data_IF_004532581324
#
_entry.id   IF_004532581324
#
_cell.length_a   1.000
_cell.length_b   1.000
_cell.length_c   1.000
_cell.angle_alpha   90.00
_cell.angle_beta   90.00
_cell.angle_gamma   90.00
#
_symmetry.space_group_name_H-M   'P 1'
#
loop_
_entity.id
_entity.type
_entity.pdbx_description
1 polymer ?
#
# COMPACT_ATOMS: atom_id res chain seq x y z
N UNK A 1 5.21 27.73 29.09
CA UNK A 1 4.36 26.87 29.14
C UNK A 1 3.01 27.16 29.00
N UNK A 2 2.18 27.23 27.57
CA UNK A 2 0.73 27.25 27.79
C UNK A 2 0.39 25.94 28.10
N UNK A 3 -1.48 25.42 28.37
CA UNK A 3 -1.81 24.29 28.90
C UNK A 3 -1.60 22.91 27.47
N UNK A 4 -1.55 23.63 26.38
CA UNK A 4 -1.76 23.27 25.04
C UNK A 4 0.00 22.85 24.96
N UNK A 5 0.24 23.73 25.06
CA UNK A 5 2.55 22.91 25.09
C UNK A 5 2.85 21.70 26.17
N UNK A 6 2.30 21.47 27.14
CA UNK A 6 2.27 21.12 28.51
C UNK A 6 1.34 19.99 27.65
N UNK A 7 0.74 19.84 27.21
CA UNK A 7 -0.22 18.57 26.40
C UNK A 7 0.27 17.98 25.75
N UNK A 8 0.80 18.52 24.24
CA UNK A 8 1.83 18.42 23.53
C UNK A 8 3.52 17.46 24.02
N UNK A 9 3.49 18.24 24.95
CA UNK A 9 4.98 17.71 25.69
C UNK A 9 5.15 16.39 25.89
N UNK A 10 4.18 16.31 26.85
CA UNK A 10 3.73 14.84 27.31
C UNK A 10 2.96 13.57 26.30
N UNK A 11 2.21 14.25 25.12
CA UNK A 11 1.69 13.47 24.46
C UNK A 11 2.74 13.33 23.16
N UNK A 12 3.77 14.07 22.75
CA UNK A 12 5.12 13.18 22.09
C UNK A 12 5.91 12.42 22.71
N UNK A 13 6.20 12.81 24.06
CA UNK A 13 6.77 11.60 25.00
C UNK A 13 5.92 10.14 24.89
N UNK A 14 4.77 9.87 24.97
CA UNK A 14 4.19 9.28 24.60
C UNK A 14 4.35 8.24 23.37
N UNK A 15 4.02 9.38 22.49
CA UNK A 15 4.51 8.76 21.17
C UNK A 15 5.63 8.04 21.17
N UNK A 16 6.79 8.78 21.74
CA UNK A 16 7.68 8.22 21.10
C UNK A 16 7.84 7.12 22.28
N UNK A 17 7.47 6.85 23.21
CA UNK A 17 7.77 5.53 24.05
C UNK A 17 7.24 4.23 23.38
N UNK A 18 6.39 4.31 22.75
CA UNK A 18 4.99 3.40 21.76
C UNK A 18 5.45 3.04 20.68
N UNK A 19 6.86 4.16 20.03
CA UNK A 19 7.36 3.87 18.70
C UNK A 19 7.95 2.51 18.87
N UNK A 20 8.20 1.76 17.73
CA UNK A 20 9.27 0.74 17.86
C UNK A 20 10.81 1.61 17.71
N UNK A 21 11.69 0.84 18.63
CA UNK A 21 13.24 1.15 18.05
C UNK A 21 13.73 1.42 16.66
N UNK A 22 14.10 0.29 15.71
CA UNK A 22 13.83 0.69 14.15
C UNK A 22 13.14 1.73 13.65
N UNK A 23 12.20 2.10 14.20
CA UNK A 23 11.41 3.49 13.61
C UNK A 23 12.20 5.18 14.55
N UNK A 24 12.96 5.04 15.52
CA UNK A 24 13.44 6.07 15.91
C UNK A 24 14.89 6.40 15.64
N UNK A 25 15.56 5.17 15.54
CA UNK A 25 17.09 4.93 15.72
C UNK A 25 17.72 4.46 13.96
N UNK A 26 19.16 5.20 13.76
CA UNK A 26 19.34 4.51 12.43
C UNK A 26 19.73 3.61 12.34
N UNK A 27 20.39 2.72 13.52
CA UNK A 27 21.02 1.53 13.52
C UNK A 27 20.45 0.53 13.84
N UNK A 28 19.30 0.66 14.73
CA UNK A 28 18.10 -0.38 14.83
C UNK A 28 17.53 -0.33 13.93
N UNK A 29 17.46 0.24 12.66
CA UNK A 29 16.89 0.18 11.36
C UNK A 29 18.01 -0.21 10.27
N UNK A 30 18.87 -0.41 10.58
CA UNK A 30 19.76 -0.80 9.52
C UNK A 30 19.96 -2.31 9.92
N UNK A 31 19.81 -2.71 11.47
CA UNK A 31 19.95 -3.96 12.04
C UNK A 31 18.43 -4.50 11.50
N UNK A 32 16.99 -4.23 11.40
CA UNK A 32 16.34 -4.76 11.07
C UNK A 32 16.60 -5.09 9.31
N UNK A 33 16.66 -4.01 8.87
CA UNK A 33 16.69 -4.37 7.33
C UNK A 33 17.93 -5.15 6.92
N UNK A 34 19.22 -5.29 7.40
CA UNK A 34 20.22 -6.57 7.28
C UNK A 34 19.28 -7.75 7.59
N UNK A 35 19.00 -8.18 9.08
CA UNK A 35 18.55 -9.28 9.41
C UNK A 35 17.65 -9.63 8.59
N UNK A 36 16.25 -9.21 7.93
CA UNK A 36 15.46 -9.32 7.09
C UNK A 36 16.44 -10.09 5.57
N UNK A 37 17.56 -8.54 5.24
CA UNK A 37 18.31 -9.70 4.37
C UNK A 37 18.76 -11.16 4.34
N UNK A 38 19.51 -10.83 5.40
CA UNK A 38 20.23 -12.36 5.68
C UNK A 38 19.64 -13.44 6.18
N UNK A 39 18.11 -13.63 6.58
CA UNK A 39 17.55 -14.83 7.03
C UNK A 39 15.82 -14.95 6.24
N UNK A 40 15.93 -14.54 4.74
CA UNK A 40 15.30 -14.64 3.98
C UNK A 40 15.58 -13.91 2.23
N UNK A 41 14.56 -14.57 1.60
CA UNK A 41 14.84 -14.35 -0.51
C UNK A 41 14.25 -12.94 -0.43
N UNK A 42 13.69 -12.27 0.50
CA UNK A 42 13.44 -11.04 0.05
C UNK A 42 14.36 -10.03 -0.33
N UNK A 43 13.65 -9.29 -1.52
CA UNK A 43 14.67 -7.94 -1.91
C UNK A 43 14.43 -7.05 -1.10
N UNK A 44 15.07 -6.74 0.11
CA UNK A 44 14.37 -5.76 1.17
C UNK A 44 14.69 -4.20 0.63
N UNK A 45 15.70 -3.68 -0.32
CA UNK A 45 15.55 -2.96 -0.53
C UNK A 45 14.00 -2.47 -2.32
N UNK A 46 14.36 -3.72 -2.73
CA UNK A 46 13.12 -3.58 -3.65
C UNK A 46 11.93 -3.26 -3.58
N UNK A 47 11.59 -4.33 -2.12
CA UNK A 47 10.49 -3.95 -1.23
C UNK A 47 10.18 -3.27 -0.92
N UNK A 48 11.04 -2.36 0.31
CA UNK A 48 10.73 -0.54 0.12
C UNK A 48 10.75 0.10 -0.72
N UNK A 49 11.24 0.48 -2.08
CA UNK A 49 10.76 0.80 -3.35
C UNK A 49 9.47 0.58 -3.32
N UNK A 50 8.79 -0.56 -3.57
CA UNK A 50 7.71 -1.29 -4.32
C UNK A 50 6.06 -0.69 -2.92
N UNK A 51 6.97 -1.03 -1.77
CA UNK A 51 5.81 -0.23 -0.63
C UNK A 51 5.78 1.34 -0.53
N UNK A 52 6.68 1.94 -0.78
CA UNK A 52 6.46 3.59 -0.76
C UNK A 52 6.03 4.12 -1.97
N UNK A 53 6.42 3.61 -3.12
CA UNK A 53 5.83 4.12 -3.99
C UNK A 53 4.04 3.34 -4.66
N UNK A 54 4.09 2.36 -4.54
CA UNK A 54 2.39 2.43 -4.23
C UNK A 54 1.62 2.74 -3.77
N UNK A 55 2.09 3.40 -2.15
CA UNK A 55 0.79 4.25 -1.80
C UNK A 55 1.58 5.71 -2.14
N UNK A 56 2.40 6.34 -2.76
CA UNK A 56 2.71 7.98 -3.32
C UNK A 56 1.84 7.13 -4.50
N UNK A 57 1.90 6.78 -5.50
CA UNK A 57 0.82 7.07 -6.99
C UNK A 57 -0.66 6.74 -6.79
N UNK A 58 -0.66 5.52 -5.83
CA UNK A 58 -2.21 5.56 -5.10
C UNK A 58 -2.64 6.44 -4.69
N UNK A 59 -1.73 7.88 -4.20
CA UNK A 59 -2.69 9.18 -3.73
C UNK A 59 -2.36 10.09 -5.00
N UNK A 60 -1.78 10.34 -6.26
CA UNK A 60 -1.43 10.54 -7.29
C UNK A 60 -3.28 10.52 -8.15
N UNK A 61 -2.70 9.11 -7.93
CA UNK A 61 -4.52 8.89 -8.87
C UNK A 61 -5.79 9.19 -8.05
N UNK A 62 -5.04 8.88 -6.82
CA UNK A 62 -7.09 9.51 -5.69
C UNK A 62 -7.07 11.17 -6.29
N UNK A 63 -5.79 12.13 -6.12
CA UNK A 63 -5.74 13.39 -6.18
C UNK A 63 -6.64 13.66 -7.41
N UNK A 64 -6.20 12.99 -8.43
CA UNK A 64 -7.01 13.04 -9.84
C UNK A 64 -8.84 13.05 -9.71
N UNK A 65 -9.01 11.61 -9.40
CA UNK A 65 -10.33 11.35 -8.90
C UNK A 65 -11.42 12.49 -7.78
N UNK A 66 -10.52 12.58 -7.40
CA UNK A 66 -11.28 13.72 -5.59
C UNK A 66 -11.02 15.17 -6.82
N UNK A 67 -10.33 15.84 -7.12
CA UNK A 67 -10.60 16.65 -8.34
C UNK A 67 -11.75 17.08 -8.93
N UNK A 68 -11.83 15.40 -9.87
CA UNK A 68 -13.02 15.46 -10.67
C UNK A 68 -14.04 15.36 -9.92
N UNK A 69 -14.13 14.27 -8.59
CA UNK A 69 -15.72 14.31 -8.19
C UNK A 69 -16.47 15.30 -7.33
N UNK A 70 -15.51 15.97 -6.65
CA UNK A 70 -15.24 16.90 -5.34
C UNK A 70 -14.82 18.49 -5.93
N UNK A 71 -14.05 18.46 -6.53
CA UNK A 71 -13.96 19.91 -7.93
C UNK A 71 -14.41 20.47 -8.92
N UNK A 72 -15.02 19.49 -9.30
CA UNK A 72 -16.04 19.90 -10.45
C UNK A 72 -14.83 19.75 -11.66
N UNK A 73 -13.36 19.10 -11.82
CA UNK A 73 -12.62 18.87 -13.00
C UNK A 73 -13.70 18.15 -13.92
N UNK A 74 -13.35 18.49 -15.59
CA UNK A 74 -14.07 17.66 -16.04
C UNK A 74 -13.41 16.45 -16.32
N UNK A 75 -14.46 14.96 -17.04
CA UNK A 75 -13.66 13.61 -17.65
C UNK A 75 -12.93 13.52 -18.97
N UNK A 76 -12.56 14.90 -19.00
CA UNK A 76 -11.86 15.23 -20.42
C UNK A 76 -10.87 13.99 -20.63
N UNK A 77 -9.72 13.74 -21.92
CA UNK A 77 -9.34 13.29 -21.78
C UNK A 77 -7.54 13.73 -21.18
N UNK A 78 -7.69 14.66 -20.94
CA UNK A 78 -6.37 14.62 -20.35
C UNK A 78 -6.25 14.06 -18.65
N UNK A 79 -7.35 14.23 -18.25
CA UNK A 79 -7.55 14.11 -16.80
C UNK A 79 -8.02 12.30 -17.10
N UNK A 80 -7.93 11.54 -18.17
CA UNK A 80 -7.81 10.44 -18.36
C UNK A 80 -7.16 9.72 -18.66
N UNK A 81 -6.07 10.86 -19.25
CA UNK A 81 -4.54 10.36 -19.88
C UNK A 81 -3.95 10.50 -18.32
N UNK A 82 -4.00 11.38 -17.37
CA UNK A 82 -3.02 11.37 -16.43
C UNK A 82 -3.54 10.07 -15.30
N UNK A 83 -4.65 9.78 -14.79
CA UNK A 83 -5.20 8.68 -14.40
C UNK A 83 -4.65 7.59 -14.66
N UNK A 84 -4.33 7.43 -16.07
CA UNK A 84 -4.12 6.16 -16.74
C UNK A 84 -2.45 6.19 -16.36
N UNK A 85 -1.50 7.22 -16.44
CA UNK A 85 -0.36 7.06 -16.21
C UNK A 85 0.27 6.66 -15.01
N UNK A 86 -0.92 7.35 -13.74
CA UNK A 86 -0.60 7.02 -12.57
C UNK A 86 -1.44 5.48 -12.62
N UNK A 87 -1.82 4.59 -12.89
CA UNK A 87 -2.60 3.45 -12.84
C UNK A 87 -1.30 2.64 -13.66
N UNK A 88 -0.20 2.99 -14.64
CA UNK A 88 0.83 2.41 -14.98
C UNK A 88 2.09 3.11 -13.99
N UNK A 89 2.27 3.72 -13.23
CA UNK A 89 3.00 3.62 -12.11
C UNK A 89 2.66 2.81 -11.07
N UNK A 90 1.41 3.03 -10.72
CA UNK A 90 1.09 1.69 -9.58
C UNK A 90 0.93 0.55 -10.16
N UNK A 91 1.08 -0.23 -11.38
CA UNK A 91 1.50 -1.40 -11.99
C UNK A 91 3.13 -1.64 -11.89
N UNK A 92 3.91 -0.46 -12.06
CA UNK A 92 5.49 -0.56 -11.91
C UNK A 92 5.68 -1.05 -10.65
N UNK A 93 5.24 -0.15 -9.52
CA UNK A 93 5.07 -0.78 -8.09
C UNK A 93 4.99 -1.79 -7.82
N UNK A 94 3.77 -1.99 -8.09
CA UNK A 94 3.18 -3.19 -7.86
C UNK A 94 4.36 -4.99 -8.53
N UNK A 95 4.42 -4.53 -9.67
CA UNK A 95 5.38 -5.27 -10.18
C UNK A 95 6.50 -5.63 -9.67
N UNK A 96 7.10 -4.61 -9.15
CA UNK A 96 8.39 -4.27 -7.93
C UNK A 96 7.95 -5.13 -7.37
N UNK A 97 7.17 -5.01 -6.16
CA UNK A 97 7.00 -6.03 -5.28
C UNK A 97 7.09 -7.36 -5.71
N UNK A 98 6.01 -8.26 -6.68
CA UNK A 98 6.32 -9.44 -6.86
C UNK A 98 7.36 -9.57 -7.10
N UNK A 99 8.52 -8.98 -8.07
CA UNK A 99 9.65 -9.22 -8.18
C UNK A 99 10.96 -9.75 -6.46
N UNK A 100 10.29 -8.31 -6.09
CA UNK A 100 11.06 -8.27 -4.65
C UNK A 100 10.74 -9.76 -3.42
N UNK A 101 9.57 -10.07 -3.69
CA UNK A 101 9.44 -11.67 -3.27
C UNK A 101 9.70 -12.52 -3.57
N UNK A 102 10.08 -12.25 -4.61
CA UNK A 102 10.23 -13.60 -5.96
C UNK A 102 8.96 -14.27 -6.77
N UNK A 103 8.37 -13.71 -6.70
CA UNK A 103 6.82 -14.02 -7.03
C UNK A 103 6.15 -13.74 -8.51
N UNK A 104 5.68 -14.74 -9.23
CA UNK A 104 5.63 -14.67 -10.74
C UNK A 104 3.92 -13.92 -10.60
N UNK A 105 4.15 -12.07 -11.15
CA UNK A 105 2.98 -11.49 -11.16
C UNK A 105 1.74 -12.20 -12.03
N UNK A 106 1.92 -13.00 -13.42
CA UNK A 106 0.71 -13.77 -13.31
C UNK A 106 -0.01 -14.80 -12.34
N UNK A 107 0.73 -15.12 -12.08
CA UNK A 107 0.22 -16.36 -10.89
C UNK A 107 -0.73 -15.44 -9.40
N UNK A 108 0.05 -14.13 -9.11
CA UNK A 108 -0.32 -13.73 -8.07
C UNK A 108 -1.73 -13.10 -8.57
N UNK A 109 -2.10 -12.34 -9.82
CA UNK A 109 -3.33 -12.10 -10.39
C UNK A 109 -4.42 -13.38 -10.51
N UNK A 110 -3.90 -14.42 -10.95
CA UNK A 110 -4.86 -15.75 -11.28
C UNK A 110 -5.49 -16.20 -9.89
N UNK A 111 -4.35 -16.20 -8.87
CA UNK A 111 -4.88 -17.05 -7.79
C UNK A 111 -6.36 -15.78 -6.94
N UNK A 112 -5.72 -14.56 -7.31
CA UNK A 112 -6.66 -13.43 -6.95
C UNK A 112 -8.17 -13.55 -8.31
N UNK A 113 -8.00 -13.83 -9.10
CA UNK A 113 -8.95 -14.12 -10.15
C UNK A 113 -9.58 -15.65 -9.29
N UNK A 114 -9.08 -16.32 -9.37
CA UNK A 114 -9.78 -17.66 -8.70
C UNK A 114 -10.38 -17.61 -7.19
N UNK A 115 -9.75 -17.05 -6.98
CA UNK A 115 -10.55 -16.23 -5.39
C UNK A 115 -12.07 -16.00 -5.49
N UNK A 116 -12.14 -14.37 -6.35
CA UNK A 116 -13.37 -13.58 -6.72
C UNK A 116 -14.32 -14.87 -7.15
N UNK A 117 -13.70 -15.43 -8.66
CA UNK A 117 -14.70 -16.59 -8.88
C UNK A 117 -15.55 -17.48 -8.34
N UNK A 118 -14.58 -18.09 -7.42
CA UNK A 118 -15.31 -19.32 -6.02
C UNK A 118 -16.21 -18.28 -5.54
N UNK A 119 -15.51 -17.07 -5.10
CA UNK A 119 -16.74 -16.32 -4.00
C UNK A 119 -17.74 -15.89 -4.80
N UNK A 120 -18.06 -15.06 -6.36
CA UNK A 120 -18.94 -14.82 -6.50
C UNK A 120 -19.62 -15.27 -8.09
N UNK A 121 -18.85 -16.65 -8.39
CA UNK A 121 -19.37 -17.35 -9.69
C UNK A 121 -19.09 -15.97 -10.81
N UNK A 122 -19.97 -16.50 -11.65
CA UNK A 122 -20.81 -15.24 -12.68
C UNK A 122 -21.10 -14.03 -12.01
N UNK A 123 -21.91 -13.45 -11.65
CA UNK A 123 -22.24 -12.54 -10.98
C UNK A 123 -21.97 -11.90 -9.55
N UNK A 124 -22.03 -10.49 -9.19
CA UNK A 124 -21.48 -9.85 -7.97
C UNK A 124 -23.27 -9.91 -7.01
N UNK A 125 -22.92 -10.63 -6.18
CA UNK A 125 -24.17 -9.80 -4.83
C UNK A 125 -23.31 -9.30 -3.51
N UNK A 126 -24.44 -8.66 -3.39
CA UNK A 126 -23.78 -7.81 -1.70
C UNK A 126 -23.55 -8.84 -0.62
N UNK A 127 -24.47 -9.82 -0.43
CA UNK A 127 -23.93 -10.96 0.33
C UNK A 127 -22.92 -11.66 0.12
N UNK A 128 -22.86 -12.23 -0.86
CA UNK A 128 -21.41 -12.57 -1.15
C UNK A 128 -20.08 -11.55 -1.14
N UNK A 129 -20.26 -10.83 -0.99
CA UNK A 129 -18.69 -9.35 -0.41
C UNK A 129 -18.71 -10.01 0.95
N UNK A 130 -19.48 -9.91 1.87
CA UNK A 130 -19.52 -9.40 3.28
C UNK A 130 -19.30 -11.37 4.14
N UNK A 131 -19.33 -12.45 3.31
CA UNK A 131 -19.21 -14.13 3.59
C UNK A 131 -18.18 -14.34 3.05
N UNK A 132 -17.36 -14.38 3.75
CA UNK A 132 -15.25 -15.35 3.61
C UNK A 132 -16.04 -16.75 3.20
N UNK A 133 -15.23 -17.57 2.96
CA UNK A 133 -14.86 -19.20 3.25
C UNK A 133 -14.11 -19.53 4.52
N UNK A 134 -14.35 -19.87 5.53
CA UNK A 134 -13.21 -20.71 6.17
C UNK A 134 -11.78 -21.21 6.09
N UNK A 135 -11.06 -20.26 5.96
CA UNK A 135 -10.05 -20.35 5.14
C UNK A 135 -9.13 -18.97 4.12
N UNK A 136 -9.97 -18.54 3.72
CA UNK A 136 -9.82 -16.96 2.93
C UNK A 136 -9.39 -15.91 3.95
N UNK A 137 -8.21 -16.15 4.24
CA UNK A 137 -7.03 -15.62 4.28
C UNK A 137 -5.41 -15.09 3.60
#
# INVERSE_FOLDING_TARGET
MSEADKFFETYCDFVTKVTSDPSLDIEALKSSLQSIHDESDIDVPRLMTAALGLSSEGGEFVEIVKKMFLQGKPANEDNIFHMKRELGDIMWYWVTACMSLGLDPVEVILENQKKLEARYGEQFTINQSEVRAKGDL
#
